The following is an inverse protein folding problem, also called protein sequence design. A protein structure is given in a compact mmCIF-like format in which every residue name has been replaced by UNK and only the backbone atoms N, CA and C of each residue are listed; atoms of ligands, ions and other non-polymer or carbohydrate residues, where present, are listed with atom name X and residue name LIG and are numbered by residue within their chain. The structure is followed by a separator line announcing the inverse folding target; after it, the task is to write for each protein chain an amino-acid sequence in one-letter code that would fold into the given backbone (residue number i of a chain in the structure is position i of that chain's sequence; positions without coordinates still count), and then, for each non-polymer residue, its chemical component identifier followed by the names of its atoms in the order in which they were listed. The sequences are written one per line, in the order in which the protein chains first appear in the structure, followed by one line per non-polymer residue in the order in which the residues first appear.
data_IF_363436751087
#
_entry.id   IF_363436751087
#
_cell.length_a   1.000
_cell.length_b   1.000
_cell.length_c   1.000
_cell.angle_alpha   90.00
_cell.angle_beta   90.00
_cell.angle_gamma   90.00
#
_symmetry.space_group_name_H-M   'P 1'
#
loop_
_entity.id
_entity.type
_entity.pdbx_description
1 polymer ?
#
# COMPACT_ATOMS: atom_id res chain seq x y z
N UNK A 1 13.96 8.55 -16.20
CA UNK A 1 12.37 7.55 -16.28
C UNK A 1 12.43 7.39 -14.37
N UNK A 2 11.29 7.63 -15.30
CA UNK A 2 10.01 6.74 -13.56
C UNK A 2 10.32 5.75 -13.31
N UNK A 3 10.43 5.76 -12.00
CA UNK A 3 10.09 4.37 -11.30
C UNK A 3 8.55 3.79 -11.57
N UNK A 4 8.60 2.18 -11.51
CA UNK A 4 7.18 1.50 -11.19
C UNK A 4 7.03 1.26 -10.33
N UNK A 5 5.81 1.22 -10.33
CA UNK A 5 4.60 1.03 -9.07
C UNK A 5 3.95 -0.66 -9.78
N UNK A 6 4.41 -1.21 -8.33
CA UNK A 6 3.65 -2.97 -8.15
C UNK A 6 2.89 -2.65 -7.14
N UNK A 7 1.78 -3.29 -7.37
CA UNK A 7 0.71 -3.58 -6.29
C UNK A 7 0.40 -5.21 -6.43
N UNK A 8 0.82 -5.64 -4.89
CA UNK A 8 0.59 -6.52 -4.50
C UNK A 8 -0.89 -7.33 -3.95
N UNK A 9 -2.16 -7.52 -4.18
CA UNK A 9 -3.14 -7.17 -3.78
C UNK A 9 -3.93 -8.71 -2.92
N UNK A 10 -5.05 -8.76 -2.00
CA UNK A 10 -5.00 -10.19 -1.73
C UNK A 10 -5.87 -9.64 -0.54
N UNK A 11 -6.52 -10.78 0.57
CA UNK A 11 -6.80 -11.21 2.08
C UNK A 11 -5.33 -11.82 3.04
N UNK A 12 -5.28 -11.26 4.31
CA UNK A 12 -4.59 -11.60 4.98
C UNK A 12 -4.38 -13.09 4.93
N UNK A 13 -3.40 -13.88 4.88
CA UNK A 13 -3.51 -14.98 4.98
C UNK A 13 -3.24 -16.07 3.67
N UNK A 14 -3.04 -15.25 2.15
CA UNK A 14 -3.28 -15.59 1.21
C UNK A 14 -1.98 -15.95 0.39
N UNK A 15 -0.64 -15.66 1.66
CA UNK A 15 0.95 -15.89 1.30
C UNK A 15 1.01 -14.32 0.78
N UNK A 16 0.71 -13.33 0.32
CA UNK A 16 1.20 -11.91 0.00
C UNK A 16 2.47 -11.82 0.84
N UNK A 17 2.49 -11.68 2.15
CA UNK A 17 3.52 -11.21 2.51
C UNK A 17 4.52 -12.06 2.28
N UNK A 18 4.85 -13.09 2.41
CA UNK A 18 5.99 -14.08 1.82
C UNK A 18 6.60 -13.50 0.13
N UNK A 19 5.40 -12.88 -0.27
CA UNK A 19 6.09 -12.79 -2.31
C UNK A 19 6.32 -11.72 -1.92
N UNK A 20 5.79 -10.75 -1.20
CA UNK A 20 6.19 -9.66 -1.14
C UNK A 20 7.57 -9.53 -0.64
N UNK A 21 7.94 -10.05 0.83
CA UNK A 21 9.51 -10.28 0.98
C UNK A 21 10.22 -10.52 -0.11
N UNK A 22 9.98 -12.07 -0.83
CA UNK A 22 10.60 -11.98 -1.84
C UNK A 22 10.93 -11.11 -3.10
N UNK A 23 10.01 -10.77 -3.48
CA UNK A 23 10.23 -9.70 -4.43
C UNK A 23 11.21 -8.66 -3.61
N UNK A 24 10.92 -7.85 -2.75
CA UNK A 24 11.47 -7.32 -2.37
C UNK A 24 13.07 -7.05 -2.00
N UNK A 25 13.60 -8.71 -1.91
CA UNK A 25 15.01 -9.31 -1.53
C UNK A 25 15.78 -8.94 -3.17
N UNK A 26 14.52 -9.74 -4.16
CA UNK A 26 14.86 -9.82 -5.38
C UNK A 26 15.45 -8.43 -6.67
N UNK A 27 14.10 -7.85 -6.08
CA UNK A 27 14.07 -6.37 -7.41
C UNK A 27 15.64 -5.77 -7.11
N UNK A 28 16.36 -5.57 -5.94
CA UNK A 28 17.27 -4.39 -5.70
C UNK A 28 18.87 -5.08 -6.17
N UNK A 29 18.43 -6.30 -6.40
CA UNK A 29 19.62 -7.72 -7.23
C UNK A 29 19.61 -7.94 -8.18
N UNK A 30 18.18 -7.40 -9.13
CA UNK A 30 17.78 -7.88 -10.40
C UNK A 30 18.86 -7.39 -11.68
N UNK A 31 18.93 -5.57 -11.26
CA UNK A 31 19.40 -5.31 -12.39
C UNK A 31 18.30 -4.28 -12.97
N UNK A 32 17.20 -4.62 -12.10
CA UNK A 32 16.11 -3.51 -12.83
C UNK A 32 15.86 -2.35 -12.41
N UNK A 33 16.46 -2.10 -11.37
CA UNK A 33 15.83 -0.67 -10.66
C UNK A 33 17.39 0.10 -10.76
N UNK A 34 17.31 0.94 -11.17
CA UNK A 34 18.37 1.91 -11.44
C UNK A 34 19.44 2.56 -10.57
N UNK A 35 20.77 2.26 -10.99
CA UNK A 35 21.70 2.38 -9.90
C UNK A 35 21.80 4.30 -9.15
N UNK A 36 21.14 4.06 -7.35
CA UNK A 36 20.98 4.95 -7.00
C UNK A 36 19.32 5.69 -6.64
N UNK A 37 18.60 4.70 -7.46
CA UNK A 37 17.08 4.49 -7.05
C UNK A 37 16.95 3.53 -5.68
N UNK A 38 15.73 3.84 -5.32
CA UNK A 38 15.14 3.00 -3.88
C UNK A 38 14.04 1.80 -4.55
N UNK A 39 14.19 1.10 -3.88
CA UNK A 39 12.71 -0.09 -3.43
C UNK A 39 12.22 0.51 -2.37
N UNK A 40 10.77 1.12 -2.31
CA UNK A 40 10.15 1.67 -1.35
C UNK A 40 9.25 0.42 -0.85
N UNK A 41 9.02 -0.03 0.19
CA UNK A 41 7.52 -1.17 0.56
C UNK A 41 6.67 0.05 1.13
N UNK A 42 5.22 -0.25 1.40
CA UNK A 42 4.33 0.49 1.83
C UNK A 42 2.91 -0.45 1.71
N UNK A 43 2.18 -0.14 1.92
CA UNK A 43 0.91 -0.88 2.40
C UNK A 43 -0.60 0.06 1.79
N UNK A 44 -1.57 -0.36 2.06
CA UNK A 44 -2.76 0.04 1.89
C UNK A 44 -4.11 -0.56 2.35
N UNK A 45 -4.93 -0.59 3.64
CA UNK A 45 -4.35 1.08 3.40
C UNK A 45 -3.80 1.13 5.00
N UNK A 46 -2.99 2.56 5.74
CA UNK A 46 -2.30 2.53 6.62
C UNK A 46 -0.91 3.07 6.02
N UNK A 47 -0.69 3.23 4.80
CA UNK A 47 0.59 3.85 4.35
C UNK A 47 1.40 5.15 4.66
N UNK A 48 0.60 6.61 4.60
CA UNK A 48 0.77 7.79 5.42
C UNK A 48 0.12 7.48 6.55
N UNK A 49 0.94 8.81 7.31
CA UNK A 49 1.12 9.26 8.60
C UNK A 49 -0.88 9.01 8.81
N UNK A 50 -2.05 10.03 8.10
CA UNK A 50 -3.58 9.62 8.24
C UNK A 50 -3.67 8.42 8.13
N UNK A 51 -3.01 7.79 6.68
CA UNK A 51 -4.06 6.11 6.42
C UNK A 51 -3.66 5.53 7.63
N UNK A 52 -2.75 5.68 8.39
CA UNK A 52 -2.63 4.76 9.64
C UNK A 52 -3.96 5.01 10.72
N UNK A 53 -3.86 6.20 11.20
CA UNK A 53 -5.38 6.31 11.63
C UNK A 53 -6.38 5.83 11.18
N UNK A 54 -6.56 5.99 9.74
CA UNK A 54 -7.68 5.63 9.09
C UNK A 54 -7.71 3.89 8.91
N UNK A 55 -6.87 3.40 9.20
CA UNK A 55 -6.79 2.18 9.00
C UNK A 55 -7.40 1.55 10.73
N UNK A 56 -6.62 2.09 11.59
CA UNK A 56 -7.60 1.74 12.99
C UNK A 56 -9.17 2.01 12.66
N UNK A 57 -9.76 2.70 12.04
CA UNK A 57 -10.68 2.90 11.98
C UNK A 57 -11.85 1.98 11.02
N UNK A 58 -10.80 1.58 9.67
CA UNK A 58 -11.35 0.61 9.32
C UNK A 58 -11.50 -1.10 9.09
N UNK A 59 -10.49 -1.23 10.27
CA UNK A 59 -10.46 -2.57 10.42
C UNK A 59 -10.40 -2.58 12.01
N UNK A 60 -11.51 -1.78 12.50
CA UNK A 60 -11.73 -1.80 13.94
C UNK A 60 -12.76 -2.98 14.08
N UNK A 61 -12.60 -4.06 15.04
CA UNK A 61 -13.29 -5.56 15.25
C UNK A 61 -14.61 -5.34 15.89
N UNK A 62 -15.13 -3.50 16.75
CA UNK A 62 -15.75 -3.74 17.35
C UNK A 62 -16.65 -3.56 16.75
N UNK A 63 -18.11 -3.98 16.56
CA UNK A 63 -19.02 -4.04 15.91
C UNK A 63 -19.78 -2.39 15.99
N UNK A 64 -19.72 -1.76 17.33
CA UNK A 64 -20.43 -0.54 17.78
C UNK A 64 -19.83 0.70 16.75
N UNK A 65 -18.45 0.35 16.90
CA UNK A 65 -17.87 1.13 16.49
C UNK A 65 -17.07 1.17 14.61
N UNK A 66 -17.85 0.43 14.16
CA UNK A 66 -17.71 -0.57 12.73
C UNK A 66 -18.45 0.98 11.53
N UNK A 67 -17.92 1.42 10.93
CA UNK A 67 -18.42 2.22 9.81
C UNK A 67 -19.20 1.56 8.88
N UNK A 68 -20.28 2.24 8.53
CA UNK A 68 -20.92 1.42 7.55
C UNK A 68 -20.53 1.52 6.12
N UNK A 69 -20.88 0.77 5.15
CA UNK A 69 -20.64 0.17 3.54
C UNK A 69 -20.05 1.72 3.33
N UNK A 70 -21.12 2.65 3.24
CA UNK A 70 -20.26 3.48 2.26
C UNK A 70 -19.22 4.44 3.10
N UNK A 71 -19.46 4.47 4.72
CA UNK A 71 -18.21 5.51 5.01
C UNK A 71 -16.75 4.53 5.61
N UNK A 72 -16.73 3.40 5.21
CA UNK A 72 -15.70 2.18 5.32
C UNK A 72 -15.20 2.68 3.57
N UNK A 73 -16.23 3.09 2.87
CA UNK A 73 -15.15 3.06 1.09
C UNK A 73 -14.52 4.44 0.93
N UNK A 74 -15.49 5.27 1.48
CA UNK A 74 -14.98 6.67 1.77
C UNK A 74 -13.70 7.30 2.50
N UNK A 75 -13.50 6.14 3.55
CA UNK A 75 -12.35 6.11 3.98
C UNK A 75 -10.89 5.55 4.28
N UNK A 76 -11.32 4.22 2.57
CA UNK A 76 -10.53 4.02 2.02
C UNK A 76 -10.13 4.96 1.02
N UNK A 77 -10.66 5.59 -0.11
CA UNK A 77 -10.44 6.22 -0.48
C UNK A 77 -9.99 7.96 -0.11
N UNK A 78 -10.00 8.11 0.58
CA UNK A 78 -8.97 9.19 1.40
C UNK A 78 -7.87 8.71 1.78
N UNK A 79 -8.04 7.31 2.20
CA UNK A 79 -6.26 6.53 1.91
C UNK A 79 -5.84 6.59 1.08
N UNK A 80 -6.54 6.54 -0.04
CA UNK A 80 -5.61 6.32 -1.08
C UNK A 80 -5.11 7.49 -1.51
N UNK A 81 -6.19 8.49 -1.44
CA UNK A 81 -5.50 10.04 -1.89
C UNK A 81 -4.54 10.47 -1.15
N UNK A 82 -4.19 10.21 -0.08
CA UNK A 82 -3.30 10.66 1.16
C UNK A 82 -1.70 10.23 0.61
N UNK A 83 -2.36 8.75 0.48
CA UNK A 83 -1.10 7.63 -0.20
C UNK A 83 -0.63 7.65 -1.01
N UNK A 84 -0.82 8.36 -2.58
CA UNK A 84 -0.56 8.66 -3.48
C UNK A 84 -0.18 9.91 -3.43
N UNK A 85 -0.75 10.82 -3.04
CA UNK A 85 0.27 12.45 -2.56
C UNK A 85 1.17 12.48 -2.14
N UNK A 86 1.37 11.31 -0.83
CA UNK A 86 2.38 11.92 0.25
C UNK A 86 3.72 11.07 0.04
N UNK A 87 3.15 9.49 -0.34
CA UNK A 87 4.55 8.70 -0.52
C UNK A 87 4.51 8.01 -2.07
N UNK A 88 3.66 7.79 -3.28
CA UNK A 88 3.94 6.96 -4.05
C UNK A 88 4.69 8.04 -5.07
N UNK A 89 3.46 8.91 -5.36
CA UNK A 89 3.80 9.49 -6.47
C UNK A 89 5.39 10.64 -6.19
N UNK A 90 5.61 10.78 -5.08
CA UNK A 90 7.28 11.26 -4.81
C UNK A 90 8.03 10.60 -4.78
N UNK A 91 7.62 9.46 -4.71
CA UNK A 91 8.83 8.38 -4.98
C UNK A 91 8.91 7.86 -6.36
N UNK A 92 7.88 7.81 -6.64
CA UNK A 92 8.06 7.58 -8.51
C UNK A 92 8.65 8.95 -9.07
N UNK A 93 8.45 10.22 -8.71
CA UNK A 93 8.81 11.34 -9.52
C UNK A 93 10.64 11.05 -8.89
N UNK A 94 11.07 10.73 -8.25
CA UNK A 94 12.54 10.82 -7.52
C UNK A 94 12.82 9.19 -8.14
N UNK A 95 12.37 8.53 -9.27
CA UNK A 95 12.91 7.30 -10.10
C UNK A 95 13.01 6.01 -8.77
N UNK A 96 12.51 5.87 -7.95
CA UNK A 96 12.17 4.85 -6.53
C UNK A 96 10.89 3.92 -7.27
N UNK A 97 11.22 3.13 -7.15
CA UNK A 97 10.10 1.46 -7.28
C UNK A 97 9.38 1.88 -6.08
N UNK A 98 8.34 1.55 -6.27
CA UNK A 98 7.17 1.32 -4.85
C UNK A 98 6.25 -0.02 -5.21
N UNK A 99 6.81 -0.92 -4.05
CA UNK A 99 5.90 -2.34 -3.85
C UNK A 99 4.69 -1.99 -2.38
N UNK A 100 3.67 -1.67 -3.11
CA UNK A 100 2.40 -1.47 -2.08
C UNK A 100 2.20 -2.96 -1.90
N UNK A 101 1.41 -3.50 0.06
CA UNK A 101 0.58 -4.38 -0.11
C UNK A 101 -0.72 -3.95 0.26
N UNK A 102 -1.83 -4.01 -1.00
CA UNK A 102 -3.24 -3.99 -1.01
C UNK A 102 -4.03 -5.13 -0.01
N UNK A 103 -4.54 -4.42 0.47
CA UNK A 103 -5.75 -5.59 1.36
C UNK A 103 -6.67 -5.54 0.07
N UNK A 104 -7.98 -6.64 0.02
CA UNK A 104 -8.71 -6.45 -0.93
C UNK A 104 -9.76 -6.59 -0.60
N UNK A 105 -10.52 -5.72 -0.85
CA UNK A 105 -12.39 -5.15 -0.27
C UNK A 105 -13.41 -6.37 -1.33
N UNK A 106 -13.08 -7.20 -0.56
CA UNK A 106 -14.33 -8.11 -0.99
C UNK A 106 -15.39 -8.42 -0.77
N UNK A 107 -15.69 -7.20 -0.09
CA UNK A 107 -17.10 -7.41 0.66
C UNK A 107 -17.70 -5.77 -0.44
N UNK A 108 -17.23 -5.31 -1.08
CA UNK A 108 -17.71 -4.24 -1.61
C UNK A 108 -18.54 -4.00 -3.01
#
# INVERSE_FOLDING_TARGET
MKGKFIVIEGIDGCGKTTQIDELSKWLPNSGLIKKGSKLITTREPGGSLLGKKLRGLILDNNSNNKPSSLAELLLYSADRAEHVSKIISPALNNNDWVISDRLSLIHI
#
